data_IF_540988257649
#
_entry.id   IF_540988257649
#
_cell.length_a   1.000
_cell.length_b   1.000
_cell.length_c   1.000
_cell.angle_alpha   90.00
_cell.angle_beta   90.00
_cell.angle_gamma   90.00
#
_symmetry.space_group_name_H-M   'P 1'
#
loop_
_entity.id
_entity.type
_entity.pdbx_description
1 polymer ?
#
# COMPACT_ATOMS: atom_id res chain seq x y z
N UNK A 1 33.56 -14.11 -59.07
CA UNK A 1 32.41 -13.86 -58.90
C UNK A 1 31.68 -14.08 -57.49
N UNK A 2 31.88 -13.18 -56.45
CA UNK A 2 31.54 -13.28 -55.38
C UNK A 2 29.84 -13.50 -55.47
N UNK A 3 29.15 -13.96 -55.13
CA UNK A 3 27.70 -13.98 -55.37
C UNK A 3 27.65 -13.24 -53.26
N UNK A 4 26.88 -11.86 -53.24
CA UNK A 4 26.05 -11.37 -52.23
C UNK A 4 25.46 -12.38 -51.77
N UNK A 5 25.75 -12.85 -50.64
CA UNK A 5 25.48 -13.04 -49.37
C UNK A 5 23.72 -12.53 -48.94
N UNK A 6 23.05 -13.13 -49.51
CA UNK A 6 21.44 -12.78 -48.63
C UNK A 6 21.58 -12.46 -46.66
N UNK A 7 22.00 -11.21 -46.37
CA UNK A 7 21.94 -11.47 -44.85
C UNK A 7 20.05 -11.00 -44.43
N UNK A 8 20.42 -12.14 -43.51
CA UNK A 8 18.92 -12.41 -42.36
C UNK A 8 18.53 -11.41 -42.20
N UNK A 9 17.49 -10.88 -41.96
CA UNK A 9 16.94 -9.66 -41.12
C UNK A 9 17.01 -10.75 -39.76
N UNK A 10 17.39 -10.15 -38.92
CA UNK A 10 17.45 -10.14 -37.65
C UNK A 10 16.97 -9.02 -36.61
N UNK A 11 16.28 -9.57 -35.57
CA UNK A 11 15.83 -8.61 -34.21
C UNK A 11 16.18 -9.00 -32.95
N UNK A 12 17.33 -8.57 -32.64
CA UNK A 12 17.98 -8.41 -31.04
C UNK A 12 18.51 -9.95 -31.26
N UNK A 13 19.21 -10.52 -32.28
CA UNK A 13 19.75 -11.07 -32.81
C UNK A 13 19.12 -12.72 -32.71
N UNK A 14 18.10 -12.15 -33.27
CA UNK A 14 16.94 -13.60 -33.35
C UNK A 14 16.30 -13.32 -34.91
N UNK A 15 16.56 -14.50 -35.49
CA UNK A 15 15.66 -14.86 -36.71
C UNK A 15 14.42 -14.65 -36.59
N UNK A 16 13.08 -14.66 -37.87
CA UNK A 16 12.16 -14.55 -37.96
C UNK A 16 11.32 -15.67 -36.90
N UNK A 17 11.79 -16.68 -37.01
CA UNK A 17 10.90 -18.09 -36.20
C UNK A 17 11.60 -17.90 -35.14
N UNK A 18 12.47 -17.47 -34.41
CA UNK A 18 13.11 -17.87 -32.96
C UNK A 18 12.21 -16.57 -32.70
N UNK A 19 11.65 -15.40 -32.71
CA UNK A 19 10.98 -14.01 -32.12
C UNK A 19 9.94 -14.41 -32.18
N UNK A 20 9.04 -15.70 -33.09
CA UNK A 20 8.22 -16.32 -33.46
C UNK A 20 7.64 -17.04 -32.55
N UNK A 21 8.64 -17.81 -31.81
CA UNK A 21 8.83 -18.94 -30.75
C UNK A 21 8.93 -18.33 -29.27
N UNK A 22 9.60 -16.98 -29.61
CA UNK A 22 9.43 -16.18 -28.00
C UNK A 22 8.39 -16.06 -27.89
N UNK A 23 8.20 -15.46 -29.11
CA UNK A 23 6.30 -15.17 -28.60
C UNK A 23 5.32 -15.55 -27.78
N UNK A 24 5.13 -17.14 -28.41
CA UNK A 24 4.49 -18.00 -28.14
C UNK A 24 4.72 -18.03 -27.01
N UNK A 25 6.21 -18.59 -26.44
CA UNK A 25 6.41 -19.04 -24.85
C UNK A 25 6.25 -17.91 -23.87
N UNK A 26 6.57 -16.92 -24.46
CA UNK A 26 6.39 -15.14 -23.06
C UNK A 26 5.25 -15.26 -22.96
N UNK A 27 4.25 -15.55 -24.61
CA UNK A 27 2.94 -15.11 -24.32
C UNK A 27 2.07 -15.96 -23.44
N UNK A 28 2.22 -17.21 -23.23
CA UNK A 28 1.91 -18.33 -21.99
C UNK A 28 1.95 -17.73 -20.68
N UNK A 29 3.07 -16.79 -20.31
CA UNK A 29 3.43 -16.36 -19.23
C UNK A 29 2.20 -15.35 -18.44
N UNK A 30 2.13 -14.36 -19.55
CA UNK A 30 1.13 -13.72 -19.02
C UNK A 30 0.21 -13.94 -18.57
N UNK A 31 -0.50 -13.07 -17.65
CA UNK A 31 -1.97 -13.13 -17.30
C UNK A 31 -3.35 -12.91 -18.21
N UNK A 32 -4.37 -13.97 -18.61
CA UNK A 32 -5.14 -14.77 -19.35
C UNK A 32 -5.79 -13.31 -19.47
N UNK A 33 -5.59 -12.06 -18.69
CA UNK A 33 -6.53 -10.60 -18.69
C UNK A 33 -5.72 -9.74 -20.19
N UNK A 34 -4.17 -9.98 -20.08
CA UNK A 34 -3.50 -9.10 -20.84
C UNK A 34 -3.33 -10.67 -22.31
N UNK A 35 -3.39 -11.96 -22.10
CA UNK A 35 -3.80 -12.48 -23.74
C UNK A 35 -5.03 -12.43 -24.08
N UNK A 36 -5.90 -11.88 -23.59
CA UNK A 36 -7.21 -11.56 -24.67
C UNK A 36 -6.93 -9.75 -24.93
N UNK A 37 -6.10 -9.06 -24.09
CA UNK A 37 -5.97 -7.90 -25.16
C UNK A 37 -5.38 -7.47 -25.49
N UNK A 38 -4.26 -8.75 -25.80
CA UNK A 38 -3.44 -8.69 -26.92
C UNK A 38 -4.17 -9.28 -28.22
N UNK A 39 -5.01 -9.78 -27.95
CA UNK A 39 -6.19 -10.62 -29.13
C UNK A 39 -6.91 -9.31 -29.48
N UNK A 40 -7.56 -8.62 -29.14
CA UNK A 40 -8.84 -7.64 -29.64
C UNK A 40 -7.92 -6.28 -29.99
N UNK A 41 -6.49 -6.13 -29.33
CA UNK A 41 -5.61 -4.82 -30.12
C UNK A 41 -4.88 -5.12 -30.98
N UNK A 42 -5.31 -6.95 -32.01
CA UNK A 42 -4.74 -6.90 -33.23
C UNK A 42 -2.95 -7.46 -32.79
N UNK A 43 -2.44 -7.53 -32.11
CA UNK A 43 -1.27 -8.09 -31.93
C UNK A 43 -1.50 -9.47 -32.35
N UNK A 44 -0.49 -9.80 -33.65
CA UNK A 44 -0.92 -11.44 -34.11
C UNK A 44 0.66 -11.77 -34.09
N UNK A 45 1.27 -12.99 -34.18
CA UNK A 45 2.02 -13.86 -34.47
C UNK A 45 3.03 -13.78 -35.39
N UNK A 46 2.45 -13.02 -36.40
CA UNK A 46 2.63 -13.52 -38.23
C UNK A 46 3.01 -12.30 -38.96
N UNK A 47 3.99 -12.22 -39.44
CA UNK A 47 4.74 -11.13 -40.24
C UNK A 47 5.54 -10.32 -39.59
N UNK A 48 6.75 -9.95 -39.57
CA UNK A 48 7.58 -9.41 -39.60
C UNK A 48 7.69 -8.78 -38.64
N UNK A 49 7.15 -7.60 -39.47
CA UNK A 49 7.06 -6.50 -38.23
C UNK A 49 6.02 -6.64 -37.03
N UNK A 50 4.87 -7.04 -37.17
CA UNK A 50 3.85 -7.46 -36.32
C UNK A 50 4.61 -8.45 -35.31
N UNK A 51 5.35 -9.69 -35.52
CA UNK A 51 6.12 -10.59 -34.93
C UNK A 51 7.03 -9.42 -33.64
N UNK A 52 7.61 -8.34 -34.31
CA UNK A 52 8.53 -7.57 -33.56
C UNK A 52 7.35 -6.77 -32.51
N UNK A 53 6.42 -6.31 -33.18
CA UNK A 53 5.51 -5.39 -32.32
C UNK A 53 4.92 -6.31 -30.96
N UNK A 54 4.62 -7.06 -31.50
CA UNK A 54 3.93 -8.32 -30.78
C UNK A 54 5.24 -8.61 -29.16
N UNK A 55 6.76 -9.20 -30.10
CA UNK A 55 7.47 -9.20 -29.01
C UNK A 55 7.71 -8.00 -27.91
N UNK A 56 7.93 -6.57 -28.34
CA UNK A 56 7.93 -5.45 -27.69
C UNK A 56 6.86 -5.38 -26.51
N UNK A 57 5.98 -5.17 -27.32
CA UNK A 57 4.67 -5.37 -26.38
C UNK A 57 4.35 -6.35 -25.44
N UNK A 58 4.85 -8.38 -25.12
CA UNK A 58 4.80 -8.99 -24.46
C UNK A 58 5.84 -8.37 -23.13
N UNK A 59 7.34 -7.66 -23.83
CA UNK A 59 8.04 -7.60 -23.04
C UNK A 59 7.68 -6.56 -21.77
N UNK A 60 7.14 -5.20 -22.13
CA UNK A 60 6.28 -4.34 -21.39
C UNK A 60 5.45 -4.64 -20.78
N UNK A 61 4.58 -5.77 -20.93
CA UNK A 61 3.81 -6.26 -20.07
C UNK A 61 4.10 -7.50 -18.70
N UNK A 62 5.14 -8.02 -19.24
CA UNK A 62 5.95 -9.15 -17.96
C UNK A 62 6.87 -7.72 -17.19
N UNK A 63 7.47 -6.30 -17.64
CA UNK A 63 7.89 -5.73 -16.97
C UNK A 63 7.31 -4.74 -15.94
N UNK A 64 6.31 -4.95 -16.81
CA UNK A 64 4.92 -3.77 -15.85
C UNK A 64 4.99 -4.46 -14.12
N UNK A 65 4.80 -3.95 -13.50
CA UNK A 65 4.65 -4.54 -12.08
C UNK A 65 3.18 -5.09 -12.29
N UNK A 66 3.18 -6.20 -11.55
CA UNK A 66 1.45 -7.12 -11.97
C UNK A 66 0.90 -5.95 -10.70
N UNK A 67 -0.45 -5.98 -11.40
CA UNK A 67 -1.27 -5.02 -10.69
C UNK A 67 -2.16 -5.56 -9.89
N UNK A 68 -1.97 -7.38 -9.72
CA UNK A 68 -2.09 -7.87 -8.67
C UNK A 68 -1.11 -7.72 -7.26
N UNK A 69 0.16 -7.46 -7.79
CA UNK A 69 1.09 -7.81 -6.62
C UNK A 69 0.97 -6.34 -5.90
N UNK A 70 0.37 -5.34 -6.53
CA UNK A 70 0.50 -4.04 -5.35
C UNK A 70 -0.42 -4.02 -4.98
N UNK A 71 -1.46 -5.17 -4.51
CA UNK A 71 -2.56 -4.23 -3.55
C UNK A 71 -1.96 -3.42 -2.60
N UNK A 72 -2.58 -2.23 -2.29
CA UNK A 72 -1.62 -1.16 -1.89
C UNK A 72 -2.18 -1.78 -0.41
N UNK A 73 -1.37 -0.92 0.28
CA UNK A 73 -1.36 -0.83 1.95
C UNK A 73 -2.56 -0.72 2.52
N UNK A 74 -3.48 -0.17 1.81
CA UNK A 74 -4.75 0.50 2.35
C UNK A 74 -6.27 -1.06 2.32
N UNK A 75 -5.61 -1.90 0.80
CA UNK A 75 -6.47 -2.51 -0.13
C UNK A 75 -6.22 -3.83 1.22
N UNK A 76 -4.96 -4.03 1.03
CA UNK A 76 -4.45 -5.12 2.08
C UNK A 76 -5.24 -5.26 3.81
N UNK A 77 -5.44 -4.15 3.99
CA UNK A 77 -6.09 -3.55 5.48
C UNK A 77 -7.90 -3.81 5.14
N UNK A 78 -8.14 -3.70 4.24
CA UNK A 78 -9.36 -3.18 3.88
C UNK A 78 -9.86 -5.46 3.45
N UNK A 79 -8.95 -6.24 2.80
CA UNK A 79 -9.25 -7.53 2.89
C UNK A 79 -9.23 -7.80 4.28
N UNK A 80 -8.13 -7.56 5.03
CA UNK A 80 -7.89 -8.33 6.38
C UNK A 80 -8.88 -7.98 7.69
N UNK A 81 -9.73 -6.83 7.30
CA UNK A 81 -10.80 -6.33 8.08
C UNK A 81 -11.96 -7.61 8.19
N UNK A 82 -12.15 -7.54 6.90
CA UNK A 82 -13.22 -8.29 5.69
C UNK A 82 -12.94 -9.89 6.36
N UNK A 83 -11.32 -10.33 6.45
CA UNK A 83 -11.24 -11.67 6.79
C UNK A 83 -11.18 -11.49 8.64
N UNK A 84 -11.28 -11.14 8.84
CA UNK A 84 -10.89 -10.59 10.56
C UNK A 84 -12.56 -11.19 10.73
N UNK A 85 -13.48 -10.24 10.28
CA UNK A 85 -15.21 -9.83 10.12
C UNK A 85 -15.81 -11.83 9.88
N UNK A 86 -14.90 -12.51 9.09
CA UNK A 86 -15.78 -13.54 8.34
C UNK A 86 -15.50 -14.63 9.40
N UNK A 87 -14.18 -14.78 10.05
CA UNK A 87 -14.16 -16.01 11.21
C UNK A 87 -14.43 -15.33 12.48
N UNK A 88 -14.39 -14.24 13.16
CA UNK A 88 -14.71 -13.95 14.23
C UNK A 88 -16.24 -14.25 14.47
N UNK A 89 -16.77 -14.87 15.39
CA UNK A 89 -18.20 -15.00 15.80
C UNK A 89 -18.55 -13.59 16.67
N UNK A 90 -19.62 -12.96 16.58
CA UNK A 90 -20.77 -12.08 17.25
C UNK A 90 -20.06 -11.56 18.87
N UNK A 91 -19.89 -12.85 19.21
CA UNK A 91 -19.28 -13.70 21.07
C UNK A 91 -17.94 -13.32 21.00
N UNK A 92 -17.39 -13.33 20.05
CA UNK A 92 -15.98 -13.22 20.42
C UNK A 92 -15.59 -11.95 19.96
N UNK A 93 -16.26 -11.27 19.62
CA UNK A 93 -15.82 -9.75 19.02
C UNK A 93 -16.90 -8.62 20.17
N UNK A 94 -17.95 -9.29 21.02
CA UNK A 94 -18.19 -8.60 22.38
C UNK A 94 -17.16 -8.82 23.52
N UNK A 95 -16.76 -10.34 23.26
CA UNK A 95 -16.01 -10.11 24.56
C UNK A 95 -15.05 -9.62 25.01
N UNK A 96 -13.88 -9.12 23.12
CA UNK A 96 -13.22 -8.42 22.99
C UNK A 96 -13.63 -7.26 23.14
N UNK A 97 -14.23 -6.47 22.65
CA UNK A 97 -14.58 -5.12 22.92
C UNK A 97 -14.98 -5.32 24.65
N UNK A 98 -15.69 -5.70 24.85
CA UNK A 98 -15.97 -5.56 26.84
C UNK A 98 -14.07 -5.33 27.49
N UNK A 99 -13.70 -6.52 27.31
CA UNK A 99 -12.18 -6.43 27.78
C UNK A 99 -11.43 -5.41 27.36
N UNK A 100 -11.43 -4.74 26.38
CA UNK A 100 -11.21 -3.46 25.69
C UNK A 100 -11.32 -2.35 25.96
N UNK A 101 -12.61 -2.06 26.19
CA UNK A 101 -13.68 -1.14 27.07
C UNK A 101 -12.93 -1.21 28.99
N UNK A 102 -12.25 -2.25 29.23
CA UNK A 102 -11.94 -2.35 30.89
C UNK A 102 -10.76 -2.09 31.14
N UNK A 103 -10.01 -2.03 29.86
CA UNK A 103 -8.23 -1.76 29.65
C UNK A 103 -8.55 -0.58 29.28
N UNK A 104 -9.67 0.30 28.60
CA UNK A 104 -9.17 2.19 28.47
C UNK A 104 -10.07 2.68 29.74
N UNK A 105 -11.10 1.88 30.42
CA UNK A 105 -11.41 2.72 31.84
C UNK A 105 -10.23 2.63 32.45
N UNK A 106 -9.30 1.33 32.92
CA UNK A 106 -8.00 1.41 33.60
C UNK A 106 -7.12 2.60 33.18
N UNK A 107 -7.08 2.85 32.08
CA UNK A 107 -6.14 3.72 31.62
C UNK A 107 -6.92 5.34 31.98
N UNK A 108 -8.18 5.34 31.66
CA UNK A 108 -8.72 6.65 31.97
C UNK A 108 -8.49 7.18 34.01
N UNK A 109 -8.54 6.41 34.27
CA UNK A 109 -8.26 6.22 36.19
C UNK A 109 -6.96 6.73 36.46
N UNK A 110 -6.00 5.76 35.87
CA UNK A 110 -4.64 5.99 35.21
C UNK A 110 -4.36 7.67 35.43
N UNK A 111 -4.84 8.40 34.02
CA UNK A 111 -4.94 9.51 33.34
C UNK A 111 -5.36 10.93 34.53
N UNK A 112 -6.39 10.37 35.59
CA UNK A 112 -6.85 10.78 36.19
C UNK A 112 -6.18 11.20 37.56
N UNK A 113 -5.31 10.26 37.48
CA UNK A 113 -4.80 10.16 38.91
C UNK A 113 -3.37 10.47 38.34
N UNK A 114 -2.22 10.65 37.68
CA UNK A 114 -1.57 11.40 37.15
C UNK A 114 -1.89 12.63 37.00
N UNK A 115 -2.90 13.56 36.38
CA UNK A 115 -3.45 14.56 36.79
C UNK A 115 -4.59 14.61 37.22
N UNK A 116 -4.47 14.77 38.46
CA UNK A 116 -5.68 15.74 39.02
C UNK A 116 -5.97 16.72 38.87
N UNK A 117 -7.21 17.13 38.09
CA UNK A 117 -7.60 18.67 38.39
C UNK A 117 -6.37 19.37 39.18
N UNK A 118 -6.22 20.35 38.85
CA UNK A 118 -5.67 20.86 39.66
C UNK A 118 -5.13 22.18 39.38
N UNK A 119 -6.31 23.76 39.70
CA UNK A 119 -5.58 24.55 39.44
C UNK A 119 -6.68 24.96 38.36
N UNK A 120 -8.12 25.42 38.41
CA UNK A 120 -8.06 26.94 37.73
C UNK A 120 -8.08 28.13 38.14
N UNK A 121 -6.95 27.77 36.96
CA UNK A 121 -6.37 29.68 37.14
C UNK A 121 -7.54 30.50 36.59
N UNK A 122 -7.74 31.09 37.87
CA UNK A 122 -8.64 32.25 37.75
C UNK A 122 -8.26 33.76 37.16
N UNK A 123 -7.55 34.00 35.48
CA UNK A 123 -6.92 34.92 35.40
C UNK A 123 -8.15 36.40 35.51
N UNK A 124 -7.90 37.23 36.28
CA UNK A 124 -8.81 38.27 36.16
C UNK A 124 -8.32 39.40 35.68
N UNK A 125 -8.95 39.80 34.00
CA UNK A 125 -8.13 40.72 33.28
C UNK A 125 -9.05 41.84 33.32
N UNK A 126 -9.35 42.55 34.71
CA UNK A 126 -9.83 43.52 35.24
C UNK A 126 -9.03 44.39 35.43
N UNK A 127 -7.83 44.67 35.93
CA UNK A 127 -7.03 45.24 36.33
C UNK A 127 -5.89 45.44 35.01
N UNK A 128 -5.60 46.13 33.76
CA UNK A 128 -4.88 46.35 33.07
C UNK A 128 -3.54 47.50 33.58
N UNK A 129 -2.54 46.88 34.58
CA UNK A 129 -1.20 47.37 34.89
C UNK A 129 -0.22 46.73 35.96
N UNK A 130 0.57 45.89 35.79
CA UNK A 130 2.19 46.22 36.28
C UNK A 130 2.34 45.52 38.06
N UNK A 131 2.50 44.81 38.26
CA UNK A 131 2.50 44.34 39.67
C UNK A 131 3.76 43.28 39.89
N UNK A 132 4.86 43.21 39.90
CA UNK A 132 6.10 41.81 39.74
C UNK A 132 5.01 40.96 41.12
N UNK A 133 5.13 40.07 40.74
CA UNK A 133 4.41 38.84 41.37
C UNK A 133 5.98 38.00 42.38
N UNK A 134 5.46 38.30 43.30
CA UNK A 134 6.83 37.95 45.04
C UNK A 134 6.05 36.46 45.18
N UNK A 135 6.86 35.55 44.59
CA UNK A 135 6.87 34.21 45.34
C UNK A 135 6.58 34.30 47.21
N UNK A 136 5.53 33.72 47.75
CA UNK A 136 6.25 33.61 48.73
C UNK A 136 5.68 32.05 49.02
N UNK A 137 6.61 31.15 49.49
CA UNK A 137 7.07 29.64 50.13
C UNK A 137 6.58 29.97 51.74
N UNK A 138 5.58 29.29 51.31
CA UNK A 138 4.49 29.32 53.10
C UNK A 138 5.61 27.53 54.30
N UNK A 139 6.40 28.04 54.67
CA UNK A 139 6.37 26.82 55.39
C UNK A 139 5.90 26.32 56.32
N UNK A 140 5.42 25.09 56.19
CA UNK A 140 4.68 24.03 57.49
C UNK A 140 5.72 24.04 58.63
N UNK A 141 4.97 24.04 59.94
CA UNK A 141 5.78 24.27 61.27
C UNK A 141 4.84 22.74 61.41
N UNK A 142 5.54 21.46 61.96
CA UNK A 142 5.12 20.59 62.19
C UNK A 142 5.17 20.61 63.51
N UNK A 143 4.23 20.22 64.23
CA UNK A 143 3.93 19.77 65.53
C UNK A 143 4.86 18.46 65.89
#
# INVERSE_FOLDING_TARGET
MAGRKHQSRTFSGMGYHEVQRSNSIRRSKLAKIHQIWLKENGYKNVSWDNVIRLYQKINELLNQPDADDELTLEELFLEADRIGQKYQTCKEIEAFNQEMATEVIAISDLIDQQFPETEVEVIDYSQTSRSQVKTRQFRKKHR
#
